data_IF_401951578406
#
_entry.id   IF_401951578406
#
_cell.length_a   1.000
_cell.length_b   1.000
_cell.length_c   1.000
_cell.angle_alpha   90.00
_cell.angle_beta   90.00
_cell.angle_gamma   90.00
#
_symmetry.space_group_name_H-M   'P 1'
#
loop_
_entity.id
_entity.type
_entity.pdbx_description
1 polymer ?
#
# COMPACT_ATOMS: atom_id res chain seq x y z
N UNK A 1 18.62 -25.38 -25.23
CA UNK A 1 17.07 -25.62 -25.14
C UNK A 1 17.26 -26.71 -23.49
N UNK A 2 16.86 -25.94 -22.45
CA UNK A 2 16.70 -26.98 -21.13
C UNK A 2 15.51 -27.38 -21.47
N UNK A 3 15.31 -28.66 -21.62
CA UNK A 3 14.49 -29.59 -20.99
C UNK A 3 13.65 -28.96 -19.77
N UNK A 4 12.57 -28.56 -19.77
CA UNK A 4 11.85 -28.02 -18.55
C UNK A 4 11.67 -29.72 -17.64
N UNK A 5 12.31 -30.21 -16.60
CA UNK A 5 12.14 -31.39 -15.93
C UNK A 5 10.47 -31.27 -15.42
N UNK A 6 9.57 -32.08 -16.27
CA UNK A 6 8.40 -32.19 -15.28
C UNK A 6 8.41 -32.56 -13.68
N UNK A 7 8.04 -32.38 -12.95
CA UNK A 7 8.04 -32.41 -11.17
C UNK A 7 6.69 -34.08 -11.24
N UNK A 8 7.05 -35.22 -10.66
CA UNK A 8 6.36 -36.10 -10.59
C UNK A 8 6.18 -36.68 -9.57
N UNK A 9 4.89 -37.03 -8.74
CA UNK A 9 4.56 -37.57 -6.98
C UNK A 9 4.67 -39.01 -7.91
N UNK A 10 5.64 -39.91 -7.18
CA UNK A 10 5.81 -41.29 -7.42
C UNK A 10 4.97 -41.90 -6.23
N UNK A 11 4.45 -43.07 -6.41
CA UNK A 11 3.85 -43.36 -5.11
C UNK A 11 3.68 -45.37 -5.45
N UNK A 12 4.68 -46.04 -4.79
CA UNK A 12 4.95 -47.46 -5.19
C UNK A 12 4.82 -48.01 -3.69
N UNK A 13 4.31 -48.95 -3.99
CA UNK A 13 3.79 -50.15 -3.15
C UNK A 13 3.96 -51.56 -3.49
N UNK A 14 4.63 -52.11 -2.21
CA UNK A 14 5.17 -53.49 -3.01
C UNK A 14 3.79 -54.71 -2.42
N UNK A 15 4.06 -55.38 -3.45
CA UNK A 15 2.94 -56.65 -2.81
C UNK A 15 3.63 -58.35 -3.20
N UNK A 16 3.32 -59.04 -2.38
CA UNK A 16 3.82 -60.50 -2.52
C UNK A 16 5.02 -60.81 -2.16
N UNK A 17 5.39 -60.29 -0.86
CA UNK A 17 6.79 -59.98 0.04
C UNK A 17 7.95 -59.60 -0.79
N UNK A 18 7.65 -58.45 -1.19
CA UNK A 18 8.62 -57.47 -2.32
C UNK A 18 8.78 -58.02 -3.41
N UNK A 19 8.00 -59.49 -3.82
CA UNK A 19 8.25 -59.79 -5.29
C UNK A 19 7.62 -58.58 -6.64
N UNK A 20 6.86 -58.25 -5.82
CA UNK A 20 6.03 -57.23 -6.96
C UNK A 20 6.18 -55.61 -6.73
N UNK A 21 6.36 -54.96 -7.71
CA UNK A 21 5.57 -53.95 -6.90
C UNK A 21 4.63 -52.97 -7.93
N UNK A 22 3.58 -51.97 -7.71
CA UNK A 22 2.77 -51.64 -8.57
C UNK A 22 3.40 -49.51 -8.00
N UNK A 23 3.49 -49.06 -9.01
CA UNK A 23 4.29 -47.28 -9.09
C UNK A 23 3.45 -46.94 -10.19
N UNK A 24 2.48 -45.96 -9.13
CA UNK A 24 1.85 -44.66 -10.14
C UNK A 24 2.52 -43.36 -9.87
N UNK A 25 3.19 -42.52 -11.39
CA UNK A 25 3.27 -41.54 -11.26
C UNK A 25 2.23 -40.77 -11.56
N UNK A 26 2.30 -39.40 -10.55
CA UNK A 26 0.97 -38.24 -11.77
C UNK A 26 2.12 -36.82 -11.43
N UNK A 27 1.90 -36.45 -12.97
CA UNK A 27 2.88 -35.41 -13.38
C UNK A 27 1.97 -34.23 -11.91
N UNK A 28 2.81 -33.38 -11.42
CA UNK A 28 2.35 -32.82 -10.41
C UNK A 28 2.94 -30.91 -10.49
N UNK A 29 3.49 -30.63 -11.97
CA UNK A 29 4.28 -29.91 -12.59
C UNK A 29 3.71 -28.30 -12.32
N UNK A 30 2.21 -28.63 -12.69
CA UNK A 30 1.31 -27.35 -13.11
C UNK A 30 1.08 -27.08 -11.68
N UNK A 31 0.88 -28.00 -10.68
CA UNK A 31 0.50 -27.61 -9.42
C UNK A 31 1.55 -26.89 -8.53
N UNK A 32 2.63 -27.50 -8.57
CA UNK A 32 4.18 -27.05 -8.34
C UNK A 32 4.08 -25.51 -8.49
N UNK A 33 3.94 -25.43 -10.14
CA UNK A 33 4.40 -24.02 -10.12
C UNK A 33 3.21 -23.05 -9.65
N UNK A 34 1.82 -23.21 -9.56
CA UNK A 34 1.40 -22.41 -9.18
C UNK A 34 1.16 -22.28 -7.47
N UNK A 35 1.48 -23.48 -6.80
CA UNK A 35 1.68 -23.10 -5.41
C UNK A 35 3.30 -22.46 -5.29
N UNK A 36 4.25 -22.48 -6.01
CA UNK A 36 5.47 -21.51 -6.04
C UNK A 36 5.16 -19.98 -6.39
N UNK A 37 4.17 -19.88 -7.54
CA UNK A 37 3.74 -18.51 -8.08
C UNK A 37 3.04 -17.91 -6.80
N UNK A 38 2.03 -18.27 -5.87
CA UNK A 38 1.19 -18.65 -4.71
C UNK A 38 1.98 -17.62 -3.87
N UNK A 39 3.04 -18.74 -3.54
CA UNK A 39 3.73 -18.30 -2.29
C UNK A 39 5.21 -16.87 -3.08
N UNK A 40 5.43 -16.80 -4.04
CA UNK A 40 6.18 -15.75 -4.32
C UNK A 40 5.43 -14.69 -4.46
N UNK A 41 4.46 -14.33 -4.99
CA UNK A 41 3.06 -13.22 -4.91
C UNK A 41 3.34 -12.66 -2.96
N UNK A 42 2.63 -13.94 -2.33
CA UNK A 42 2.33 -14.08 -1.14
C UNK A 42 3.86 -13.15 -0.29
N UNK A 43 5.18 -13.68 -0.58
CA UNK A 43 6.36 -12.94 -0.49
C UNK A 43 6.08 -11.50 -0.52
N UNK A 44 6.10 -11.08 -1.65
CA UNK A 44 6.09 -9.88 -2.00
C UNK A 44 4.84 -8.51 -1.49
N UNK A 45 3.95 -9.65 -1.21
CA UNK A 45 2.97 -8.67 -0.43
C UNK A 45 3.69 -8.59 0.96
N UNK A 46 3.66 -9.55 2.03
CA UNK A 46 4.49 -9.58 2.94
C UNK A 46 5.98 -8.64 3.16
N UNK A 47 6.86 -8.65 2.27
CA UNK A 47 8.01 -7.79 2.07
C UNK A 47 7.84 -6.49 1.77
N UNK A 48 6.40 -6.16 1.50
CA UNK A 48 5.98 -4.54 1.17
C UNK A 48 6.30 -3.63 2.09
N UNK A 49 7.42 -2.51 1.70
CA UNK A 49 7.10 -1.22 2.30
C UNK A 49 6.03 -0.61 3.17
N UNK A 50 5.24 -0.74 2.00
CA UNK A 50 3.56 -0.24 1.90
C UNK A 50 2.70 -1.31 2.82
N UNK A 51 1.48 -0.33 3.61
CA UNK A 51 0.43 -1.25 4.88
C UNK A 51 -0.08 -1.84 3.46
N UNK A 52 -0.40 -3.36 3.28
CA UNK A 52 -1.16 -4.07 3.05
C UNK A 52 -2.93 -4.35 3.32
N UNK A 53 -3.61 -4.42 3.19
CA UNK A 53 -4.60 -5.44 3.78
C UNK A 53 -5.76 -5.45 3.11
N UNK A 54 -6.39 -6.38 3.32
CA UNK A 54 -7.88 -7.10 2.14
C UNK A 54 -9.28 -7.14 3.00
N UNK A 55 -10.05 -7.14 2.52
CA UNK A 55 -11.41 -7.14 3.04
C UNK A 55 -12.08 -8.34 2.23
N UNK A 56 -13.31 -8.84 2.98
CA UNK A 56 -14.75 -9.27 2.21
C UNK A 56 -15.21 -8.55 1.68
N UNK A 57 -16.26 -9.12 1.01
CA UNK A 57 -17.29 -8.30 0.37
C UNK A 57 -17.78 -7.05 1.17
N UNK A 58 -18.07 -7.07 2.65
CA UNK A 58 -18.86 -6.58 3.42
C UNK A 58 -17.91 -5.97 4.66
N UNK A 59 -16.41 -5.43 4.15
CA UNK A 59 -15.36 -4.95 4.78
C UNK A 59 -14.88 -4.83 5.52
N UNK A 60 -14.89 -6.65 6.37
CA UNK A 60 -14.46 -7.21 7.33
C UNK A 60 -13.02 -7.41 6.74
N UNK A 61 -11.58 -7.04 7.75
CA UNK A 61 -10.73 -7.62 7.37
C UNK A 61 -10.35 -9.03 7.53
N UNK A 62 -9.37 -9.78 6.41
CA UNK A 62 -9.14 -10.98 6.18
C UNK A 62 -7.83 -11.01 6.12
N UNK A 63 -6.95 -10.42 5.96
CA UNK A 63 -5.61 -9.90 5.94
C UNK A 63 -5.23 -8.70 6.22
N UNK A 64 -4.06 -8.57 6.41
CA UNK A 64 -3.09 -7.20 6.99
C UNK A 64 -1.33 -8.04 6.78
N UNK A 65 -0.36 -7.35 5.58
CA UNK A 65 0.83 -7.68 5.83
C UNK A 65 1.43 -6.71 6.96
N UNK A 66 2.77 -7.31 7.33
CA UNK A 66 3.39 -6.61 8.24
C UNK A 66 3.81 -5.08 7.96
N UNK A 67 3.56 -4.08 7.33
CA UNK A 67 3.70 -2.84 7.11
C UNK A 67 2.43 -2.67 8.12
N UNK A 68 1.34 -2.84 7.66
CA UNK A 68 0.01 -2.29 8.36
C UNK A 68 0.34 -1.97 9.67
N UNK A 69 1.03 -3.60 10.14
CA UNK A 69 0.85 -3.66 11.58
C UNK A 69 1.69 -2.57 12.04
N UNK A 70 2.87 -2.11 10.99
CA UNK A 70 3.79 -1.21 11.88
C UNK A 70 3.25 0.11 11.75
N UNK A 71 2.59 0.43 10.89
CA UNK A 71 1.37 1.93 10.20
C UNK A 71 0.94 1.96 11.40
N UNK A 72 -0.32 1.04 11.86
CA UNK A 72 -1.31 1.41 12.35
C UNK A 72 -1.35 0.63 14.10
N UNK A 73 -0.42 0.13 14.17
CA UNK A 73 -0.45 -0.71 15.71
C UNK A 73 -1.53 -1.50 15.91
N UNK A 74 -1.47 -2.00 14.78
CA UNK A 74 -3.15 -3.21 14.96
C UNK A 74 -2.47 -4.68 14.86
N UNK A 75 -2.46 -5.36 15.60
CA UNK A 75 -1.86 -7.08 15.40
C UNK A 75 -2.33 -7.85 14.54
N UNK A 76 -3.43 -7.25 14.77
CA UNK A 76 -4.00 -8.68 13.99
C UNK A 76 -5.26 -7.74 13.48
N UNK A 77 -6.19 -9.00 12.41
CA UNK A 77 -7.51 -8.55 11.54
C UNK A 77 -8.43 -8.40 12.89
N UNK A 78 -8.67 -9.59 14.20
CA UNK A 78 -9.69 -9.42 14.85
C UNK A 78 -9.77 -7.81 15.26
N UNK A 79 -8.83 -7.34 16.28
CA UNK A 79 -8.85 -6.11 17.17
C UNK A 79 -9.30 -4.98 15.90
N UNK A 80 -8.93 -5.18 14.67
CA UNK A 80 -9.27 -3.78 13.61
C UNK A 80 -10.87 -4.23 13.67
N UNK A 81 -11.30 -5.25 13.44
CA UNK A 81 -12.53 -6.02 13.01
C UNK A 81 -13.25 -5.61 14.32
N UNK A 82 -13.10 -5.47 15.60
CA UNK A 82 -13.45 -5.36 16.94
C UNK A 82 -13.84 -3.58 16.91
N UNK A 83 -13.42 -2.52 15.78
CA UNK A 83 -13.30 -1.29 15.68
C UNK A 83 -13.77 -0.79 14.65
N UNK A 84 -14.57 -1.62 13.83
CA UNK A 84 -15.45 -1.82 12.27
C UNK A 84 -14.01 -1.42 11.22
N UNK A 85 -13.38 -1.70 11.48
CA UNK A 85 -12.05 -1.75 10.36
C UNK A 85 -10.91 -0.88 9.73
N UNK A 86 -10.90 -0.58 9.04
CA UNK A 86 -9.55 0.59 8.24
C UNK A 86 -10.16 1.56 8.30
N UNK A 87 -11.70 1.63 7.45
CA UNK A 87 -12.62 3.24 7.80
C UNK A 87 -12.57 3.62 9.08
N UNK A 88 -12.70 3.11 10.19
CA UNK A 88 -12.95 3.73 11.28
C UNK A 88 -11.79 4.47 12.04
N UNK A 89 -10.63 4.20 11.37
CA UNK A 89 -8.95 4.75 11.42
C UNK A 89 -9.19 6.34 10.89
N UNK A 90 -9.41 6.86 9.46
CA UNK A 90 -9.82 7.55 9.14
C UNK A 90 -10.69 8.60 10.15
N UNK A 91 -9.58 9.70 10.07
CA UNK A 91 -10.39 11.24 10.95
C UNK A 91 -11.64 11.56 10.26
N UNK A 92 -11.50 12.18 9.58
CA UNK A 92 -13.15 12.94 8.79
C UNK A 92 -13.91 11.37 7.61
N UNK A 93 -15.31 11.74 9.05
CA UNK A 93 -15.88 10.49 9.04
C UNK A 93 -16.85 10.67 7.78
N UNK A 94 -16.27 11.92 6.74
CA UNK A 94 -17.46 12.77 5.49
C UNK A 94 -16.77 11.88 4.21
N UNK A 95 -15.10 11.66 4.23
CA UNK A 95 -14.19 10.90 3.42
C UNK A 95 -14.04 9.30 3.72
N UNK A 96 -14.66 9.14 4.98
CA UNK A 96 -14.47 7.40 5.47
C UNK A 96 -15.88 7.03 4.60
N UNK A 97 -17.19 8.12 5.18
CA UNK A 97 -18.56 7.54 3.62
C UNK A 97 -17.98 7.66 2.55
N UNK A 98 -17.72 9.05 2.00
CA UNK A 98 -17.05 8.56 0.34
C UNK A 98 -16.92 7.51 0.05
N UNK A 99 -15.59 6.68 0.91
CA UNK A 99 -14.97 5.55 0.30
C UNK A 99 -15.53 4.20 0.53
N UNK A 100 -16.91 4.49 1.78
CA UNK A 100 -17.64 3.20 1.59
C UNK A 100 -18.59 3.14 0.43
N UNK A 101 -19.14 4.26 -0.01
CA UNK A 101 -20.26 4.86 -1.05
C UNK A 101 -19.42 4.42 -1.90
N UNK A 102 -18.45 4.43 -2.47
CA UNK A 102 -17.38 4.08 -3.84
C UNK A 102 -17.31 2.94 -3.70
N UNK A 103 -16.66 2.27 -2.64
CA UNK A 103 -16.52 0.87 -2.64
C UNK A 103 -17.78 0.07 -2.63
N UNK A 104 -18.63 0.12 -2.30
CA UNK A 104 -20.48 -0.56 -2.56
C UNK A 104 -20.87 -0.58 -4.10
N UNK A 105 -20.29 0.82 -4.44
CA UNK A 105 -20.75 0.49 -6.23
C UNK A 105 -19.43 0.16 -7.10
N UNK A 106 -18.76 -0.67 -6.40
CA UNK A 106 -17.44 -1.60 -7.78
C UNK A 106 -16.58 -0.46 -8.02
N UNK A 107 -15.84 0.58 -7.45
CA UNK A 107 -15.34 1.67 -7.69
C UNK A 107 -14.06 2.01 -7.51
N UNK A 108 -13.32 2.05 -7.83
CA UNK A 108 -11.74 1.81 -7.21
C UNK A 108 -11.79 3.35 -6.01
N UNK A 109 -10.90 3.55 -5.27
CA UNK A 109 -11.15 5.16 -4.76
C UNK A 109 -9.35 5.47 -4.71
N UNK A 110 -8.98 6.70 -4.47
CA UNK A 110 -7.60 7.11 -4.00
C UNK A 110 -7.51 8.31 -3.36
N UNK A 111 -6.90 8.78 -2.21
CA UNK A 111 -6.56 10.02 -1.93
C UNK A 111 -5.57 10.15 -0.92
N UNK A 112 -5.41 11.07 -0.12
CA UNK A 112 -4.79 11.58 0.44
C UNK A 112 -5.85 11.70 2.05
N UNK A 113 -5.48 11.07 3.14
CA UNK A 113 -6.28 11.01 4.33
C UNK A 113 -5.47 11.06 5.54
N UNK A 114 -6.04 11.88 6.70
CA UNK A 114 -5.46 11.39 8.54
C UNK A 114 -6.07 10.23 8.46
N UNK A 115 -5.50 9.56 9.20
CA UNK A 115 -5.62 8.55 10.12
C UNK A 115 -5.05 8.85 11.59
N UNK A 116 -6.15 7.60 12.28
CA UNK A 116 -5.23 7.70 13.92
C UNK A 116 -5.15 6.07 13.54
N UNK A 117 -3.44 6.24 14.54
CA UNK A 117 -3.15 4.79 14.63
C UNK A 117 -3.79 4.58 16.06
N UNK A 118 -3.55 3.05 16.34
CA UNK A 118 -3.87 2.34 17.90
C UNK A 118 -3.36 3.43 19.02
N UNK A 119 -2.11 3.82 18.81
CA UNK A 119 -1.37 4.55 19.98
C UNK A 119 -2.17 6.41 20.03
N UNK A 120 -3.35 6.72 18.97
CA UNK A 120 -3.13 8.13 19.05
C UNK A 120 -2.65 8.91 17.98
N UNK A 121 -1.32 8.38 17.01
CA UNK A 121 -0.89 8.83 16.47
C UNK A 121 -1.66 9.42 15.16
N UNK A 122 -1.61 10.72 14.77
CA UNK A 122 -2.43 11.03 13.88
C UNK A 122 -1.21 10.70 12.45
N UNK A 123 -1.72 10.36 11.84
CA UNK A 123 -0.44 9.53 10.38
C UNK A 123 -1.23 10.61 9.01
N UNK A 124 -0.49 10.72 8.05
CA UNK A 124 -1.09 11.46 6.74
C UNK A 124 -0.85 10.18 5.84
N UNK A 125 -1.74 9.38 5.22
CA UNK A 125 -1.30 8.65 4.65
C UNK A 125 -2.10 8.79 2.84
N UNK A 126 -1.52 8.36 2.39
CA UNK A 126 -2.35 8.25 0.67
C UNK A 126 -2.54 6.55 0.76
N UNK A 127 -3.61 6.66 0.50
CA UNK A 127 -4.74 5.67 0.17
C UNK A 127 -5.17 5.22 -1.08
N UNK A 128 -5.03 3.66 -1.80
CA UNK A 128 -5.43 3.59 -2.55
C UNK A 128 -6.47 2.47 -2.64
N UNK A 129 -7.85 2.25 -2.86
CA UNK A 129 -8.42 0.94 -3.01
C UNK A 129 -9.28 0.69 -3.72
N UNK A 130 -9.15 -0.55 -4.17
CA UNK A 130 -9.62 -1.52 -5.25
C UNK A 130 -10.37 -2.79 -5.16
N UNK A 131 -11.74 -2.83 -5.73
CA UNK A 131 -12.54 -3.51 -5.41
C UNK A 131 -11.53 -5.29 -6.45
N UNK A 132 -12.19 -6.09 -5.93
CA UNK A 132 -11.91 -7.44 -6.10
C UNK A 132 -13.36 -8.13 -6.95
N UNK A 133 -13.49 -8.44 -7.98
CA UNK A 133 -15.01 -8.92 -8.91
C UNK A 133 -14.52 -10.19 -8.68
N UNK A 134 -14.93 -11.16 -9.30
CA UNK A 134 -15.22 -12.53 -9.95
C UNK A 134 -15.50 -12.51 -11.08
N UNK A 135 -15.75 -13.72 -12.04
CA UNK A 135 -16.04 -13.46 -13.43
C UNK A 135 -17.56 -13.16 -13.81
N UNK A 136 -18.05 -12.68 -12.87
CA UNK A 136 -19.81 -12.27 -12.99
C UNK A 136 -19.96 -10.99 -12.52
N UNK A 137 -18.99 -10.03 -12.61
CA UNK A 137 -18.28 -9.10 -12.66
C UNK A 137 -19.28 -8.43 -10.53
N UNK A 138 -19.60 -9.30 -9.68
CA UNK A 138 -19.69 -9.20 -8.60
C UNK A 138 -18.61 -9.09 -7.64
N UNK A 139 -18.82 -8.13 -6.87
CA UNK A 139 -17.81 -7.92 -5.78
C UNK A 139 -17.56 -8.77 -5.08
N UNK A 140 -16.24 -9.38 -4.53
CA UNK A 140 -15.64 -10.46 -3.62
C UNK A 140 -14.86 -10.19 -2.49
N UNK A 141 -14.51 -8.64 -2.25
CA UNK A 141 -13.61 -8.44 -1.14
C UNK A 141 -12.99 -6.75 -1.89
N UNK A 142 -11.74 -6.61 -1.15
CA UNK A 142 -10.94 -5.55 -1.59
C UNK A 142 -9.47 -5.61 -0.79
N UNK A 143 -8.83 -4.63 -1.66
CA UNK A 143 -7.44 -4.47 -1.24
C UNK A 143 -7.17 -3.06 -1.18
N UNK A 144 -6.65 -2.73 -0.10
CA UNK A 144 -6.21 -1.67 0.63
C UNK A 144 -4.72 -1.46 0.43
N UNK A 145 -3.74 -0.17 -0.30
CA UNK A 145 -2.68 0.10 -0.35
C UNK A 145 -2.67 1.78 0.45
N UNK A 146 -2.02 1.59 1.54
CA UNK A 146 -1.67 2.64 2.46
C UNK A 146 -0.29 3.04 2.55
N UNK A 147 0.18 4.20 1.88
CA UNK A 147 1.42 4.62 1.99
C UNK A 147 1.44 5.92 3.20
N UNK A 148 2.26 5.55 3.76
CA UNK A 148 2.57 6.84 4.80
C UNK A 148 3.35 8.05 4.01
N UNK A 149 3.16 9.07 4.22
CA UNK A 149 3.26 10.42 3.12
C UNK A 149 3.65 11.48 4.26
N UNK A 150 3.63 11.07 5.74
CA UNK A 150 3.95 12.28 6.68
C UNK A 150 5.16 12.91 6.85
N UNK A 151 6.13 12.38 5.93
CA UNK A 151 7.56 12.91 6.29
C UNK A 151 7.83 13.91 4.90
N UNK A 152 7.03 13.26 3.97
CA UNK A 152 7.06 14.00 2.78
C UNK A 152 5.88 15.47 2.93
N UNK A 153 4.93 15.10 3.58
CA UNK A 153 3.75 16.01 4.12
C UNK A 153 4.70 17.33 5.14
N UNK A 154 5.57 17.10 5.85
CA UNK A 154 5.99 17.63 6.30
C UNK A 154 7.66 18.34 5.90
N UNK A 155 8.39 18.03 4.68
CA UNK A 155 9.18 18.25 3.77
C UNK A 155 8.66 19.67 3.19
N UNK A 156 7.31 19.49 2.56
CA UNK A 156 6.57 20.34 1.74
C UNK A 156 5.99 21.74 2.51
N UNK A 157 6.02 21.65 3.93
CA UNK A 157 5.49 22.39 4.81
C UNK A 157 6.87 23.42 5.32
N UNK A 158 8.02 22.76 5.73
CA UNK A 158 9.39 23.31 5.92
C UNK A 158 9.25 24.15 4.90
N UNK A 159 9.32 23.98 3.41
CA UNK A 159 9.47 24.44 2.09
C UNK A 159 9.18 25.69 2.09
N UNK A 160 7.50 25.51 2.41
CA UNK A 160 7.15 26.46 1.99
C UNK A 160 7.19 27.48 3.34
N UNK A 161 6.79 27.26 4.23
CA UNK A 161 7.45 28.15 5.25
C UNK A 161 8.89 29.17 5.25
N UNK A 162 9.74 28.20 4.82
CA UNK A 162 10.98 28.92 4.22
C UNK A 162 10.95 29.96 3.03
N UNK A 163 10.59 29.44 2.24
CA UNK A 163 10.28 30.09 0.96
C UNK A 163 9.10 31.76 1.62
N UNK A 164 8.34 31.03 2.19
CA UNK A 164 7.19 32.53 2.66
C UNK A 164 8.47 33.27 3.91
N UNK A 165 9.25 33.03 4.42
CA UNK A 165 10.09 33.74 5.60
C UNK A 165 11.32 33.98 4.64
N UNK A 166 11.43 33.49 3.91
CA UNK A 166 12.81 34.42 2.48
C UNK A 166 12.25 35.61 1.84
N UNK A 167 10.90 35.53 1.14
CA UNK A 167 9.93 36.58 0.64
C UNK A 167 9.70 37.42 1.64
N UNK A 168 9.20 37.02 2.76
CA UNK A 168 9.12 38.52 3.59
C UNK A 168 10.61 39.10 4.03
N UNK A 169 11.71 38.47 4.36
CA UNK A 169 12.48 38.99 4.44
C UNK A 169 13.52 40.25 3.15
N UNK A 170 13.18 39.90 1.87
CA UNK A 170 13.35 40.34 0.66
C UNK A 170 12.05 41.60 0.87
N UNK A 171 11.01 41.30 1.07
CA UNK A 171 9.90 42.48 -0.05
C UNK A 171 10.16 43.29 1.71
N UNK A 172 10.23 43.36 2.78
CA UNK A 172 10.52 43.96 3.64
C UNK A 172 11.89 45.04 3.99
N UNK A 173 13.21 43.95 3.32
CA UNK A 173 14.52 44.64 3.09
C UNK A 173 14.70 46.18 2.15
N UNK A 174 14.91 46.93 3.40
CA UNK A 174 15.43 48.19 2.65
C UNK A 174 17.11 48.07 1.65
N UNK A 175 16.87 47.08 1.41
CA UNK A 175 18.75 46.89 0.86
C UNK A 175 18.06 46.23 -0.55
N UNK A 176 18.64 46.33 -1.93
CA UNK A 176 18.64 46.13 -3.05
C UNK A 176 19.37 44.76 -2.90
N UNK A 177 18.51 43.41 -3.20
CA UNK A 177 18.74 42.31 -3.07
C UNK A 177 18.61 42.14 -5.08
N UNK A 178 20.26 41.44 -5.57
CA UNK A 178 19.94 41.19 -7.01
C UNK A 178 20.78 39.68 -7.10
N UNK A 179 20.04 38.60 -7.61
CA UNK A 179 20.87 37.60 -8.09
C UNK A 179 21.09 37.86 -9.66
N UNK A 180 21.91 37.11 -10.32
CA UNK A 180 22.82 37.53 -11.56
C UNK A 180 23.15 35.83 -11.76
N UNK A 181 23.17 35.23 -13.04
CA UNK A 181 23.21 34.28 -13.80
C UNK A 181 25.24 34.22 -13.51
N UNK A 182 26.24 33.31 -13.99
CA UNK A 182 27.66 33.44 -14.45
C UNK A 182 27.50 34.31 -15.30
N UNK A 183 26.70 35.02 -16.61
CA UNK A 183 27.39 35.40 -17.31
C UNK A 183 26.49 37.07 -17.01
N UNK A 184 26.06 37.64 -15.81
CA UNK A 184 25.53 39.11 -15.28
C UNK A 184 24.28 39.33 -15.95
N UNK A 185 23.34 38.51 -16.29
CA UNK A 185 22.03 38.24 -16.58
C UNK A 185 21.52 38.22 -15.38
N UNK A 186 20.72 39.72 -15.00
CA UNK A 186 19.27 39.17 -14.16
C UNK A 186 18.59 38.07 -13.82
N UNK A 187 18.55 37.63 -12.64
CA UNK A 187 17.83 36.20 -12.59
C UNK A 187 16.47 36.82 -11.64
N UNK A 188 16.94 38.01 -10.47
CA UNK A 188 15.83 38.21 -9.54
C UNK A 188 16.26 39.60 -9.56
N UNK A 189 15.53 41.07 -8.86
CA UNK A 189 16.03 41.86 -8.16
C UNK A 189 14.51 42.11 -7.16
N UNK A 190 15.01 42.23 -5.88
CA UNK A 190 14.26 42.60 -4.78
C UNK A 190 12.90 43.72 -5.31
N UNK A 191 11.55 43.84 -4.67
CA UNK A 191 11.18 44.99 -4.95
C UNK A 191 11.22 46.23 -3.60
N UNK A 192 12.25 46.57 -3.83
CA UNK A 192 13.08 47.65 -2.45
C UNK A 192 11.74 48.73 -2.34
N UNK A 193 11.60 49.16 -1.44
CA UNK A 193 10.74 50.04 -1.18
C UNK A 193 11.49 51.63 -1.00
N UNK A 194 11.14 52.80 -1.83
CA UNK A 194 11.61 53.92 -1.25
C UNK A 194 11.24 54.00 -0.37
#
# INVERSE_FOLDING_TARGET
MKSSVGQYLIVTQKYNQSQAACTVGLDITELRQTETALALIGKAVESSSEAISMTDASGNHIYQNPAFTQLFDYATVEELNAISGLLSLITDERVAKQISDTMKNGNSWNGEVPCRSRGDRIIQIFIRIDAFKNAKDKVIGFVAISADITERKQAEKQLRENEQRFRALIENSTDIIQILDKNGIYQYLSPSQE
#
